data_IF_845045342332
#
_entry.id   IF_845045342332
#
_cell.length_a   1.000
_cell.length_b   1.000
_cell.length_c   1.000
_cell.angle_alpha   90.00
_cell.angle_beta   90.00
_cell.angle_gamma   90.00
#
_symmetry.space_group_name_H-M   'P 1'
#
loop_
_entity.id
_entity.type
_entity.pdbx_description
1 polymer ?
#
# COMPACT_ATOMS: atom_id res chain seq x y z
N UNK A 1 -13.16 -18.07 2.98
CA UNK A 1 -12.48 -16.61 3.51
C UNK A 1 -12.01 -15.39 2.29
N UNK A 2 -12.31 -14.99 2.12
CA UNK A 2 -11.51 -13.98 0.45
C UNK A 2 -10.88 -13.21 0.90
N UNK A 3 -10.03 -13.09 1.48
CA UNK A 3 -8.99 -12.43 2.29
C UNK A 3 -8.13 -11.53 1.73
N UNK A 4 -7.80 -12.08 0.56
CA UNK A 4 -6.95 -11.87 -0.27
C UNK A 4 -7.65 -10.29 -1.29
N UNK A 5 -8.18 -10.82 -1.81
CA UNK A 5 -9.18 -8.98 -2.82
C UNK A 5 -9.49 -8.03 -2.01
N UNK A 6 -9.49 -8.53 -0.54
CA UNK A 6 -10.09 -7.27 0.24
C UNK A 6 -8.81 -6.24 0.77
N UNK A 7 -7.54 -7.27 0.85
CA UNK A 7 -6.06 -6.49 0.99
C UNK A 7 -5.51 -5.33 0.14
N UNK A 8 -5.87 -6.20 -1.06
CA UNK A 8 -5.41 -5.73 -2.48
C UNK A 8 -6.44 -4.46 -2.65
N UNK A 9 -7.33 -4.33 -2.50
CA UNK A 9 -8.39 -3.35 -3.41
C UNK A 9 -7.85 -1.93 -1.56
N UNK A 10 -7.60 -1.90 -0.44
CA UNK A 10 -7.74 -1.76 0.19
C UNK A 10 -5.63 -1.09 0.28
N UNK A 11 -4.54 -1.32 -0.08
CA UNK A 11 -3.98 -1.26 -0.41
C UNK A 11 -4.14 -0.21 -1.59
N UNK A 12 -4.50 -0.62 -2.66
CA UNK A 12 -5.00 0.34 -3.75
C UNK A 12 -5.46 1.81 -3.61
N UNK A 13 -6.45 1.45 -2.44
CA UNK A 13 -6.77 2.67 -2.35
C UNK A 13 -6.10 3.79 -1.13
N UNK A 14 -5.37 3.39 -0.32
CA UNK A 14 -3.67 3.47 0.09
C UNK A 14 -3.44 4.31 -0.55
N UNK A 15 -2.57 3.78 -1.36
CA UNK A 15 -1.55 4.30 -2.79
C UNK A 15 -1.97 5.40 -3.31
N UNK A 16 -3.51 5.42 -3.90
CA UNK A 16 -4.11 6.35 -4.89
C UNK A 16 -4.31 7.39 -3.86
N UNK A 17 -4.34 7.46 -2.57
CA UNK A 17 -4.78 8.65 -1.37
C UNK A 17 -3.20 9.25 -1.08
N UNK A 18 -1.63 8.68 -1.59
CA UNK A 18 -0.42 9.26 -1.59
C UNK A 18 -0.20 9.74 -3.32
N UNK A 19 0.72 10.99 -2.87
CA UNK A 19 0.92 11.52 -3.79
C UNK A 19 2.03 10.77 -4.56
N UNK A 20 2.09 11.10 -6.18
CA UNK A 20 3.21 10.02 -6.92
C UNK A 20 4.51 10.40 -5.83
N UNK A 21 5.24 11.98 -6.00
CA UNK A 21 6.40 11.72 -4.96
C UNK A 21 6.61 10.93 -3.58
N UNK A 22 5.60 10.34 -3.33
CA UNK A 22 5.63 9.54 -2.13
C UNK A 22 5.58 8.49 -2.00
N UNK A 23 5.53 7.82 -3.32
CA UNK A 23 5.79 6.30 -3.72
C UNK A 23 6.66 5.49 -3.18
N UNK A 24 8.42 6.48 -3.80
CA UNK A 24 9.70 6.08 -3.24
C UNK A 24 9.95 5.72 -1.88
N UNK A 25 9.06 6.45 -0.80
CA UNK A 25 9.10 6.84 0.28
C UNK A 25 8.50 5.25 1.13
N UNK A 26 7.13 4.88 0.51
CA UNK A 26 6.09 3.58 0.65
C UNK A 26 6.88 3.08 0.07
N UNK A 27 7.76 2.61 -1.14
CA UNK A 27 8.42 1.64 -1.45
C UNK A 27 9.38 1.27 -0.51
N UNK A 28 10.40 1.56 0.10
CA UNK A 28 11.46 1.67 1.06
C UNK A 28 10.89 1.43 2.35
N UNK A 29 10.20 1.96 2.70
CA UNK A 29 8.85 1.21 3.68
C UNK A 29 8.54 0.03 3.81
N UNK A 30 8.53 -0.07 3.16
CA UNK A 30 7.49 -2.01 2.69
C UNK A 30 7.99 -2.52 1.99
N UNK A 31 9.47 -2.26 2.07
CA UNK A 31 10.44 -3.52 1.78
C UNK A 31 10.16 -3.76 0.41
N UNK A 32 9.59 -2.57 -0.76
CA UNK A 32 9.46 -3.69 -2.01
C UNK A 32 10.31 -2.63 -3.04
N UNK A 33 9.65 -3.06 -4.50
CA UNK A 33 10.68 -2.68 -4.99
C UNK A 33 9.72 -0.88 -5.73
N UNK A 34 9.87 0.02 -5.93
CA UNK A 34 9.28 0.95 -6.40
C UNK A 34 8.10 1.30 -7.48
N UNK A 35 9.38 0.31 -8.52
CA UNK A 35 8.95 0.05 -9.94
C UNK A 35 7.32 -0.97 -9.50
N UNK A 36 7.07 -1.62 -8.70
CA UNK A 36 5.87 -2.46 -8.07
C UNK A 36 5.05 -1.29 -7.72
N UNK A 37 5.61 -0.67 -6.92
CA UNK A 37 4.26 0.42 -6.33
C UNK A 37 4.34 1.32 -7.19
N UNK A 38 4.79 1.45 -7.72
CA UNK A 38 3.94 2.34 -9.44
C UNK A 38 2.94 1.77 -10.27
N UNK A 39 3.88 0.49 -10.85
CA UNK A 39 2.77 -0.37 -11.23
C UNK A 39 1.44 -0.95 -10.85
N UNK A 40 1.09 -0.95 -9.02
CA UNK A 40 0.06 -1.19 -8.63
C UNK A 40 -0.64 0.68 -8.82
N UNK A 41 0.06 1.49 -8.53
CA UNK A 41 -0.66 2.88 -8.21
C UNK A 41 -1.00 2.92 -9.81
N UNK A 42 -0.38 2.46 -11.28
CA UNK A 42 -1.15 3.31 -12.11
C UNK A 42 -2.46 1.91 -12.83
N UNK A 43 -2.05 0.68 -12.18
CA UNK A 43 -3.28 -0.38 -12.55
C UNK A 43 -2.37 -1.23 -13.20
N UNK A 44 -1.12 -1.10 -13.71
CA UNK A 44 -1.19 -1.80 -14.52
C UNK A 44 0.14 -3.10 -14.24
N UNK A 45 -1.02 -3.39 -13.24
CA UNK A 45 -0.31 -4.91 -12.52
C UNK A 45 -1.83 -5.89 -12.67
N UNK A 46 -1.80 -6.64 -13.04
CA UNK A 46 -2.82 -7.76 -13.42
C UNK A 46 -2.97 -8.42 -11.81
N UNK A 47 -2.30 -9.22 -11.74
CA UNK A 47 -1.92 -9.99 -10.70
C UNK A 47 -0.74 -9.89 -9.78
N UNK A 48 -1.02 -9.14 -8.75
CA UNK A 48 0.12 -8.74 -7.59
C UNK A 48 1.04 -9.61 -6.68
N UNK A 49 2.22 -10.15 -6.47
CA UNK A 49 2.15 -11.23 -5.65
C UNK A 49 1.42 -10.91 -3.97
N UNK A 50 1.03 -11.96 -3.71
CA UNK A 50 0.44 -11.95 -2.42
C UNK A 50 1.31 -11.54 -1.22
N UNK A 51 2.73 -11.86 -0.95
CA UNK A 51 3.39 -11.11 -0.04
C UNK A 51 4.06 -10.01 -0.10
N UNK A 52 3.49 -8.97 -1.24
CA UNK A 52 3.61 -7.82 -2.33
C UNK A 52 2.64 -6.87 -1.07
N UNK A 53 1.49 -7.58 -1.64
CA UNK A 53 0.19 -7.05 -0.70
C UNK A 53 0.27 -7.04 0.38
N UNK A 54 0.52 -8.07 0.66
CA UNK A 54 0.76 -8.02 2.82
C UNK A 54 2.04 -6.92 2.75
N UNK A 55 3.29 -6.33 2.64
CA UNK A 55 4.02 -6.20 2.58
C UNK A 55 3.59 -5.02 2.75
N UNK A 56 2.92 -4.14 1.91
CA UNK A 56 2.30 -2.82 1.89
C UNK A 56 0.88 -2.79 3.24
N UNK A 57 0.04 -3.69 2.84
CA UNK A 57 -0.73 -3.34 4.00
C UNK A 57 -0.37 -3.29 5.06
N UNK A 58 0.64 -4.43 5.60
CA UNK A 58 1.08 -4.29 7.01
C UNK A 58 2.04 -2.83 7.34
N UNK A 59 2.80 -2.19 6.15
CA UNK A 59 3.33 -0.92 6.40
C UNK A 59 1.91 0.13 6.74
N UNK A 60 1.29 0.38 5.78
CA UNK A 60 -0.20 0.79 6.15
C UNK A 60 -1.03 0.69 7.41
N UNK A 61 -0.70 -0.49 8.05
CA UNK A 61 -1.81 -0.96 9.27
C UNK A 61 -0.57 -0.52 10.42
N UNK A 62 0.84 -0.56 10.07
CA UNK A 62 1.81 0.35 11.51
C UNK A 62 2.28 1.42 11.04
N UNK A 63 1.53 2.41 10.37
CA UNK A 63 1.59 3.92 9.95
C UNK A 63 0.68 4.19 10.52
N UNK A 64 0.60 4.79 11.56
CA UNK A 64 -1.06 5.47 12.30
C UNK A 64 -0.90 6.33 11.59
N UNK A 65 -2.44 6.34 10.74
CA UNK A 65 -3.11 7.57 10.15
C UNK A 65 -2.71 8.65 11.39
N UNK A 66 -1.96 9.86 10.42
CA UNK A 66 -1.91 11.29 11.36
C UNK A 66 -3.27 11.45 12.20
N UNK A 67 -4.57 10.79 11.60
CA UNK A 67 -5.82 11.47 11.88
C UNK A 67 -6.18 10.33 12.58
N UNK A 68 -5.52 9.62 13.04
CA UNK A 68 -6.34 8.88 14.58
C UNK A 68 -5.32 9.47 16.56
N UNK A 69 -4.96 10.45 15.81
CA UNK A 69 -4.50 11.29 17.37
C UNK A 69 -5.21 12.29 18.00
N UNK A 70 -6.36 12.43 17.81
CA UNK A 70 -7.31 13.35 18.33
C UNK A 70 -8.54 12.80 19.21
N UNK A 71 -8.74 11.49 19.95
CA UNK A 71 -9.37 11.74 21.38
C UNK A 71 -8.44 11.19 22.40
N UNK A 72 -7.73 12.19 23.25
CA UNK A 72 -7.27 11.96 24.57
C UNK A 72 -8.59 13.83 25.26
#
# INVERSE_FOLDING_TARGET
>A
MSTNHTFLSDVLAQLRSHKHGELQAIADGANVPEGTVRKLYYGEVQNPRVNTVEALHNYFASKPNPQEVNHA
#
